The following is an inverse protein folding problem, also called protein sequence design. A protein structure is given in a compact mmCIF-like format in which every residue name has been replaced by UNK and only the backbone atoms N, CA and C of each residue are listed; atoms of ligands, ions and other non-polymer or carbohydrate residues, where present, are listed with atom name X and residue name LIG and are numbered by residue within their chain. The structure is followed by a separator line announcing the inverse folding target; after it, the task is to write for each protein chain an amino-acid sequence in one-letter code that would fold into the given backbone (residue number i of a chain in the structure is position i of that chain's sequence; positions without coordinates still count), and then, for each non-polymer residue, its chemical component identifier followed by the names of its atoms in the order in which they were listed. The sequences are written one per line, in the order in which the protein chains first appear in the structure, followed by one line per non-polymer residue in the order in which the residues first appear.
data_IF_513152113309
#
_entry.id   IF_513152113309
#
_cell.length_a   1.000
_cell.length_b   1.000
_cell.length_c   1.000
_cell.angle_alpha   90.00
_cell.angle_beta   90.00
_cell.angle_gamma   90.00
#
_symmetry.space_group_name_H-M   'P 1'
#
loop_
_entity.id
_entity.type
_entity.pdbx_description
1 polymer ?
#
# COMPACT_ATOMS: atom_id res chain seq x y z
N UNK A 1 9.00 3.27 -6.13
CA UNK A 1 8.81 2.17 -5.15
C UNK A 1 9.79 2.29 -4.01
N UNK A 2 9.62 1.66 -3.24
CA UNK A 2 9.86 1.28 -1.80
C UNK A 2 10.31 0.32 -0.83
N UNK A 3 11.24 -0.24 -0.66
CA UNK A 3 11.47 -1.29 0.29
C UNK A 3 11.30 -0.99 1.93
N UNK A 4 10.37 -2.33 2.64
CA UNK A 4 10.56 -1.60 3.88
C UNK A 4 10.60 -3.50 4.60
N UNK A 5 11.39 -3.43 5.84
CA UNK A 5 11.09 -4.82 6.36
C UNK A 5 9.60 -4.94 7.32
N UNK A 6 8.94 -5.47 7.57
CA UNK A 6 7.93 -5.60 8.48
C UNK A 6 8.16 -5.51 10.04
N UNK A 7 7.53 -6.20 11.00
CA UNK A 7 7.91 -6.70 12.58
C UNK A 7 8.53 -7.78 12.52
N UNK A 8 7.81 -9.05 11.23
CA UNK A 8 8.18 -10.53 11.30
C UNK A 8 9.33 -10.65 10.70
N UNK A 9 10.13 -9.64 10.16
CA UNK A 9 11.61 -9.51 9.25
C UNK A 9 10.87 -10.03 7.92
N UNK A 10 9.74 -9.90 7.39
CA UNK A 10 9.40 -9.56 6.13
C UNK A 10 9.41 -9.04 5.47
N UNK A 11 9.89 -9.06 3.99
CA UNK A 11 10.65 -7.92 2.97
C UNK A 11 9.21 -7.27 2.53
N UNK A 12 8.66 -5.75 2.08
CA UNK A 12 7.76 -5.61 1.15
C UNK A 12 8.03 -4.82 0.55
N UNK A 13 7.56 -4.95 -0.69
CA UNK A 13 7.45 -3.77 -1.71
C UNK A 13 6.19 -2.92 -1.46
N UNK A 14 6.77 -1.33 -1.13
CA UNK A 14 5.30 -0.57 -1.08
C UNK A 14 5.31 0.39 -2.95
N UNK A 15 4.57 0.31 -3.20
CA UNK A 15 4.10 0.56 -4.84
C UNK A 15 2.76 2.08 -4.79
N UNK A 16 2.86 2.32 -6.00
CA UNK A 16 1.96 3.81 -6.52
C UNK A 16 1.43 2.79 -7.23
N UNK A 17 -0.33 2.40 -7.14
CA UNK A 17 -0.79 1.57 -8.74
C UNK A 17 -2.46 2.78 -8.94
N UNK A 18 -2.33 2.77 -10.58
CA UNK A 18 -3.17 3.16 -10.74
C UNK A 18 -4.80 2.17 -11.18
N UNK A 19 -5.67 3.01 -10.07
CA UNK A 19 -7.11 2.19 -10.47
C UNK A 19 -7.48 2.57 -12.11
N UNK A 20 -7.79 2.12 -13.42
CA UNK A 20 -8.09 2.17 -14.19
C UNK A 20 -9.83 2.54 -13.96
N UNK A 21 -10.34 3.29 -15.06
CA UNK A 21 -11.80 3.74 -14.86
C UNK A 21 -11.97 5.12 -15.42
N UNK A 22 -13.63 5.50 -15.41
CA UNK A 22 -13.81 6.84 -15.87
C UNK A 22 -13.70 7.51 -14.63
N UNK A 23 -14.23 7.28 -13.42
CA UNK A 23 -13.42 7.92 -12.10
C UNK A 23 -12.12 8.61 -12.07
N UNK A 24 -11.80 10.03 -12.15
CA UNK A 24 -10.48 10.46 -12.14
C UNK A 24 -9.84 10.76 -10.22
N UNK A 25 -10.81 10.52 -9.65
CA UNK A 25 -10.73 10.91 -8.17
C UNK A 25 -10.49 9.95 -7.67
N UNK A 26 -9.30 10.14 -7.06
CA UNK A 26 -8.45 9.17 -5.93
C UNK A 26 -7.75 8.17 -7.05
N UNK A 27 -7.32 7.97 -7.69
CA UNK A 27 -7.21 7.50 -9.09
C UNK A 27 -6.10 6.71 -8.65
N UNK A 28 -4.68 7.17 -7.93
CA UNK A 28 -3.43 6.32 -7.04
C UNK A 28 -3.84 6.24 -5.97
N UNK A 29 -3.20 5.25 -5.50
CA UNK A 29 -3.19 4.75 -4.45
C UNK A 29 -1.86 4.11 -3.99
N UNK A 30 -2.18 3.43 -3.25
CA UNK A 30 -0.47 2.34 -2.57
C UNK A 30 -1.11 1.50 -2.37
N UNK A 31 -0.13 0.16 -2.90
CA UNK A 31 -0.03 -1.24 -2.71
C UNK A 31 0.93 -2.15 -2.27
N UNK A 32 0.83 -2.52 -1.60
CA UNK A 32 2.06 -3.13 -0.55
C UNK A 32 2.54 -4.83 -1.39
N UNK A 33 3.56 -5.57 -1.67
CA UNK A 33 3.67 -6.86 -1.85
C UNK A 33 4.76 -7.15 -0.95
N UNK A 34 4.44 -8.08 -0.62
CA UNK A 34 5.43 -9.28 0.21
C UNK A 34 6.97 -9.59 -1.21
N UNK A 35 7.90 -9.43 -1.00
CA UNK A 35 8.87 -9.76 -1.44
C UNK A 35 9.14 -11.62 -2.13
N UNK A 36 8.68 -12.24 -1.31
CA UNK A 36 8.50 -13.60 -1.26
C UNK A 36 7.30 -13.92 -2.52
N UNK A 37 6.40 -13.14 -2.79
CA UNK A 37 5.95 -13.49 -3.64
C UNK A 37 3.82 -13.66 -2.88
N UNK A 38 3.13 -13.69 -3.57
CA UNK A 38 1.78 -13.64 -2.42
C UNK A 38 0.78 -12.99 -3.09
N UNK A 39 -0.24 -12.36 -2.53
CA UNK A 39 -1.26 -11.80 -2.86
C UNK A 39 -1.21 -9.95 -2.22
N UNK A 40 -0.75 -9.06 -2.62
CA UNK A 40 -0.56 -7.71 -2.65
C UNK A 40 -2.13 -7.14 -2.13
N UNK A 41 -1.48 -5.74 -0.79
CA UNK A 41 -2.93 -5.43 -0.91
C UNK A 41 -2.17 -4.01 -0.75
N UNK A 42 -3.95 -3.56 -1.22
CA UNK A 42 -4.69 -2.06 -1.85
C UNK A 42 -4.15 -1.22 -0.51
N UNK A 43 -3.81 -0.48 -0.10
CA UNK A 43 -3.82 0.99 0.99
C UNK A 43 -4.81 1.58 0.16
N UNK A 44 -6.28 1.44 0.39
CA UNK A 44 -7.44 2.60 0.40
C UNK A 44 -7.61 3.69 1.16
N UNK A 45 -6.87 3.67 2.21
CA UNK A 45 -7.00 4.93 3.16
C UNK A 45 -6.36 6.18 2.64
N UNK A 46 -5.55 5.87 1.52
CA UNK A 46 -4.98 7.24 1.01
C UNK A 46 -5.11 7.18 -0.63
N UNK A 47 -5.46 8.06 -1.39
CA UNK A 47 -5.83 8.33 -2.60
C UNK A 47 -5.17 9.74 -3.11
N UNK A 48 -5.05 9.88 -4.23
CA UNK A 48 -4.37 10.77 -4.62
C UNK A 48 -5.15 11.10 -6.18
N UNK A 49 -5.10 11.88 -6.78
CA UNK A 49 -5.92 12.12 -8.03
C UNK A 49 -4.34 12.41 -9.28
N UNK A 50 -3.03 12.58 -9.13
CA UNK A 50 -2.09 12.43 -9.29
C UNK A 50 -1.18 11.51 -9.47
N UNK A 51 -0.23 11.06 -9.64
CA UNK A 51 0.62 10.02 -9.52
C UNK A 51 2.09 10.56 -8.94
N UNK A 52 2.16 12.04 -9.62
CA UNK A 52 3.03 12.46 -8.80
C UNK A 52 3.03 12.67 -7.47
N UNK A 53 2.16 13.10 -6.73
CA UNK A 53 1.91 13.62 -5.73
C UNK A 53 1.90 12.30 -4.68
N UNK A 54 1.35 11.01 -5.30
CA UNK A 54 1.31 9.75 -4.64
C UNK A 54 2.72 9.30 -4.85
N UNK A 55 3.50 9.61 -5.61
CA UNK A 55 5.21 8.82 -5.54
C UNK A 55 6.16 9.61 -4.90
N UNK A 56 6.18 11.18 -4.86
CA UNK A 56 6.46 11.59 -3.54
C UNK A 56 6.19 11.33 -2.41
N UNK A 57 4.89 11.12 -2.04
CA UNK A 57 4.32 10.73 -0.93
C UNK A 57 5.19 9.83 0.01
N UNK A 58 5.36 8.86 -1.18
CA UNK A 58 5.42 7.15 -1.39
C UNK A 58 7.56 7.57 -0.77
N UNK A 59 7.99 8.28 -1.68
CA UNK A 59 9.30 8.55 -1.31
C UNK A 59 9.47 9.10 0.15
N UNK A 60 8.99 10.24 0.79
CA UNK A 60 9.19 10.58 1.94
C UNK A 60 8.90 9.97 3.36
N UNK A 61 7.73 8.52 2.83
CA UNK A 61 7.18 8.01 4.02
C UNK A 61 8.05 7.39 5.23
N UNK A 62 7.94 7.29 6.36
CA UNK A 62 8.83 6.67 7.26
C UNK A 62 8.51 5.13 6.93
N UNK A 63 9.50 4.46 7.11
CA UNK A 63 9.25 2.97 7.23
C UNK A 63 8.26 2.25 8.35
N UNK A 64 8.14 3.18 9.72
CA UNK A 64 7.36 3.26 10.71
C UNK A 64 5.84 3.34 10.22
N UNK A 65 5.98 3.95 9.56
CA UNK A 65 4.44 4.55 8.44
C UNK A 65 3.84 3.41 7.96
N UNK A 66 4.94 2.79 7.12
CA UNK A 66 4.73 1.74 6.37
C UNK A 66 4.09 0.68 7.13
N UNK A 67 4.78 -0.09 7.89
CA UNK A 67 5.24 -1.01 8.87
C UNK A 67 3.43 -0.60 9.57
N UNK A 68 3.23 0.37 10.06
CA UNK A 68 1.64 0.92 10.51
C UNK A 68 0.99 0.37 9.61
N UNK A 69 0.85 0.99 8.33
CA UNK A 69 -0.01 0.69 7.71
C UNK A 69 -0.46 -0.88 7.18
N UNK A 70 0.62 -1.54 6.77
CA UNK A 70 0.80 -2.78 6.47
C UNK A 70 0.04 -3.43 7.23
N UNK A 71 0.36 -3.54 8.80
CA UNK A 71 -0.72 -4.14 9.99
C UNK A 71 -1.62 -3.85 9.91
N UNK A 72 -2.35 -2.55 9.20
CA UNK A 72 -3.87 -1.93 9.78
C UNK A 72 -4.72 -2.68 8.40
N UNK A 73 -3.99 -2.75 7.34
CA UNK A 73 -4.46 -3.65 6.12
C UNK A 73 -4.65 -5.05 6.52
N UNK A 74 -3.58 -5.63 6.96
CA UNK A 74 -3.63 -7.23 7.53
C UNK A 74 -4.72 -7.73 8.45
N UNK A 75 -4.90 -6.84 9.20
CA UNK A 75 -6.08 -6.35 9.84
C UNK A 75 -7.32 -6.94 9.52
N UNK A 76 -7.65 -5.48 8.16
CA UNK A 76 -9.06 -5.36 7.85
C UNK A 76 -9.12 -7.11 6.87
N UNK A 77 -8.13 -7.57 5.98
CA UNK A 77 -8.44 -8.69 5.48
C UNK A 77 -8.67 -9.54 5.98
N UNK A 78 -7.89 -9.74 7.66
CA UNK A 78 -8.30 -10.60 8.51
C UNK A 78 -9.74 -11.12 8.54
N UNK A 79 -10.58 -9.66 8.56
CA UNK A 79 -12.05 -9.69 9.20
C UNK A 79 -12.37 -9.66 8.36
N UNK A 80 -12.04 -9.68 6.67
CA UNK A 80 -13.14 -10.16 5.63
C UNK A 80 -13.15 -11.11 5.16
N UNK A 81 -11.74 -12.05 5.52
CA UNK A 81 -12.07 -13.36 5.13
C UNK A 81 -12.57 -14.37 6.14
N UNK A 82 -12.95 -13.66 7.60
CA UNK A 82 -14.18 -14.50 8.44
C UNK A 82 -15.28 -13.86 8.08
N UNK A 83 -15.92 -13.26 7.22
CA UNK A 83 -17.21 -13.03 6.92
C UNK A 83 -17.97 -13.77 5.49
#
# INVERSE_FOLDING_TARGET
MREFTDQSGEIWTAAVRERKGPDYKGRYYFWLEPRAGGEGMALFDLRWNSESTARRTLGTMSEVELRRRLRSALRRESVRARR
#
